data_IF_000985594141
#
_entry.id   IF_000985594141
#
_cell.length_a   1.000
_cell.length_b   1.000
_cell.length_c   1.000
_cell.angle_alpha   90.00
_cell.angle_beta   90.00
_cell.angle_gamma   90.00
#
_symmetry.space_group_name_H-M   'P 1'
#
loop_
_entity.id
_entity.type
_entity.pdbx_description
1 polymer ?
#
# COMPACT_ATOMS: atom_id res chain seq x y z
N UNK A 1 19.39 -1.69 2.57
CA UNK A 1 18.74 -0.08 2.74
C UNK A 1 17.47 -0.22 3.60
N UNK A 2 16.47 0.91 3.85
CA UNK A 2 14.85 0.52 4.35
C UNK A 2 14.08 -0.01 3.18
N UNK A 3 14.91 0.21 1.62
CA UNK A 3 14.07 -0.08 0.68
C UNK A 3 13.81 -1.67 0.77
N UNK A 4 14.53 -2.43 1.00
CA UNK A 4 14.48 -3.91 0.96
C UNK A 4 13.79 -4.62 2.31
N UNK A 5 13.11 -3.78 3.04
CA UNK A 5 11.41 -4.18 3.48
C UNK A 5 10.62 -4.27 3.41
N UNK A 6 10.70 -4.12 1.75
CA UNK A 6 9.22 -3.83 1.25
C UNK A 6 8.72 -4.14 -0.15
N UNK A 7 9.23 -5.71 -0.78
CA UNK A 7 8.69 -6.51 -1.48
C UNK A 7 7.45 -6.75 -0.57
N UNK A 8 5.73 -7.02 -1.22
CA UNK A 8 5.13 -7.33 -0.72
C UNK A 8 5.23 -8.59 0.27
N UNK A 9 5.26 -8.42 1.67
CA UNK A 9 5.80 -9.17 2.98
C UNK A 9 6.02 -10.96 2.55
N UNK A 10 4.64 -11.24 1.78
CA UNK A 10 3.25 -12.15 1.60
C UNK A 10 2.35 -11.61 0.12
N UNK A 11 2.98 -12.58 -0.98
CA UNK A 11 2.16 -12.39 -2.12
C UNK A 11 0.29 -12.82 -1.56
N UNK A 12 0.39 -13.83 -0.53
CA UNK A 12 -1.10 -14.14 -0.37
C UNK A 12 -1.78 -13.09 0.21
N UNK A 13 -1.28 -12.29 1.09
CA UNK A 13 -2.09 -11.21 1.47
C UNK A 13 -1.77 -9.86 0.96
N UNK A 14 -1.60 -9.88 -0.39
CA UNK A 14 -1.03 -8.21 -0.98
C UNK A 14 -2.69 -7.31 -1.36
N UNK A 15 -2.76 -6.37 -1.05
CA UNK A 15 -4.08 -5.35 -2.01
C UNK A 15 -3.90 -5.61 -3.19
N UNK A 16 -5.10 -6.16 -3.98
CA UNK A 16 -4.88 -5.48 -5.49
C UNK A 16 -5.68 -4.66 -5.50
N UNK A 17 -5.43 -3.82 -6.72
CA UNK A 17 -6.16 -2.69 -7.36
C UNK A 17 -7.31 -3.23 -8.44
N UNK A 18 -8.52 -2.64 -8.19
CA UNK A 18 -9.35 -2.88 -9.16
C UNK A 18 -9.18 -1.93 -10.30
N UNK A 19 -8.44 -2.17 -11.10
CA UNK A 19 -8.05 -1.31 -12.34
C UNK A 19 -9.64 -1.25 -13.46
N UNK A 20 -9.55 -0.25 -14.26
CA UNK A 20 -10.50 -0.25 -15.58
C UNK A 20 -10.24 -0.45 -16.55
N UNK A 21 -8.74 -0.94 -16.80
CA UNK A 21 -8.32 -1.23 -18.16
C UNK A 21 -7.20 -2.97 -18.14
N UNK A 22 -8.43 -3.73 -18.59
CA UNK A 22 -7.70 -5.45 -18.27
C UNK A 22 -6.35 -5.61 -19.23
N UNK A 23 -5.37 -4.19 -20.05
CA UNK A 23 -4.18 -4.35 -20.92
C UNK A 23 -2.91 -4.06 -20.21
N UNK A 24 -2.96 -3.99 -19.11
CA UNK A 24 -2.04 -3.82 -18.04
C UNK A 24 -2.00 -4.74 -16.69
N UNK A 25 -1.10 -5.84 -16.80
CA UNK A 25 -0.94 -6.84 -16.05
C UNK A 25 -0.20 -6.14 -14.60
N UNK A 26 0.08 -4.63 -14.53
CA UNK A 26 0.91 -4.22 -13.51
C UNK A 26 0.25 -3.05 -12.74
N UNK A 27 -1.03 -2.55 -13.52
CA UNK A 27 -2.01 -1.77 -13.23
C UNK A 27 -2.79 -1.96 -12.13
N UNK A 28 -3.10 -3.35 -11.47
CA UNK A 28 -3.45 -4.02 -10.08
C UNK A 28 -2.28 -3.90 -9.01
N UNK A 29 -1.06 -3.67 -9.35
CA UNK A 29 -0.03 -3.84 -8.32
C UNK A 29 -0.06 -2.34 -7.72
N UNK A 30 0.15 -2.55 -6.27
CA UNK A 30 0.28 -1.78 -4.93
C UNK A 30 1.32 -2.44 -4.15
N UNK A 31 2.28 -2.01 -3.67
CA UNK A 31 2.94 -2.49 -2.75
C UNK A 31 2.45 -2.81 -1.03
N UNK A 32 1.27 -3.20 -0.81
CA UNK A 32 0.74 -3.18 0.31
C UNK A 32 0.19 -4.32 0.71
N UNK A 33 0.18 -4.79 1.90
CA UNK A 33 -0.82 -5.79 2.58
C UNK A 33 -1.64 -6.03 3.58
N UNK A 34 -2.58 -6.69 3.26
CA UNK A 34 -3.39 -6.69 4.68
C UNK A 34 -2.83 -7.37 6.23
N UNK A 35 -3.18 -6.79 7.50
CA UNK A 35 -2.77 -7.21 8.51
C UNK A 35 -4.14 -7.54 9.29
N UNK A 36 -3.98 -8.47 9.44
CA UNK A 36 -4.60 -9.11 10.19
C UNK A 36 -4.75 -8.67 11.60
N UNK A 37 -6.27 -8.10 11.97
CA UNK A 37 -6.47 -7.82 13.44
C UNK A 37 -6.69 -8.34 14.83
N UNK A 38 -6.55 -8.07 16.09
CA UNK A 38 -6.35 -8.83 17.13
C UNK A 38 -7.65 -9.58 17.52
N UNK A 39 -9.06 -8.83 16.59
CA UNK A 39 -10.06 -9.54 16.68
C UNK A 39 -10.06 -10.71 16.03
N UNK A 40 -9.44 -11.01 15.10
CA UNK A 40 -9.29 -12.38 14.03
C UNK A 40 -9.79 -11.49 12.45
N UNK A 41 -10.01 -10.59 12.33
CA UNK A 41 -10.61 -10.03 10.87
C UNK A 41 -9.25 -10.04 10.27
N UNK A 42 -9.04 -10.47 9.30
CA UNK A 42 -8.11 -10.72 8.13
C UNK A 42 -7.45 -9.28 7.56
N UNK A 43 -8.72 -8.29 7.25
CA UNK A 43 -8.31 -7.44 6.93
C UNK A 43 -8.30 -5.97 7.97
N UNK A 44 -8.12 -5.84 8.56
CA UNK A 44 -8.72 -5.11 9.41
C UNK A 44 -7.50 -3.68 9.30
N UNK A 45 -6.40 -4.19 9.36
CA UNK A 45 -5.28 -3.17 8.26
C UNK A 45 -4.93 -3.11 7.29
N UNK A 46 -3.90 -2.02 6.62
CA UNK A 46 -3.33 -2.10 5.53
C UNK A 46 -1.90 -1.58 6.03
N UNK A 47 -0.73 -2.48 5.28
CA UNK A 47 0.66 -1.88 5.65
C UNK A 47 1.18 -1.65 4.25
N UNK A 48 1.83 -0.63 4.30
CA UNK A 48 1.96 0.02 2.91
C UNK A 48 3.16 0.73 2.62
N UNK A 49 3.82 0.62 1.67
CA UNK A 49 4.97 1.52 1.13
C UNK A 49 4.54 2.90 1.33
N UNK A 50 5.01 4.21 2.24
CA UNK A 50 5.07 5.43 1.32
C UNK A 50 4.96 5.67 0.09
N UNK A 51 4.06 6.22 -0.21
CA UNK A 51 3.80 6.69 -1.40
C UNK A 51 4.74 7.38 -2.09
N UNK A 52 5.06 7.23 -3.62
CA UNK A 52 6.02 7.80 -4.30
C UNK A 52 5.02 8.82 -5.30
N UNK A 53 5.51 9.37 -6.08
CA UNK A 53 5.73 10.60 -6.88
C UNK A 53 4.62 9.70 -7.89
N UNK A 54 5.45 8.34 -8.30
CA UNK A 54 4.38 7.95 -9.56
C UNK A 54 3.56 6.91 -9.18
N UNK A 55 2.86 6.69 -7.83
CA UNK A 55 2.37 5.70 -6.95
C UNK A 55 1.31 6.53 -6.13
N UNK A 56 1.15 7.59 -5.99
CA UNK A 56 0.38 8.66 -5.61
C UNK A 56 -1.60 8.55 -5.59
N UNK A 57 -1.12 7.94 -6.77
CA UNK A 57 -2.48 8.00 -7.81
C UNK A 57 -3.18 6.05 -7.06
N UNK A 58 -2.67 5.37 -7.03
CA UNK A 58 -2.17 4.03 -6.71
C UNK A 58 -3.29 3.98 -4.82
N UNK A 59 -2.31 4.97 -4.57
CA UNK A 59 -2.41 5.13 -2.75
C UNK A 59 -3.32 5.45 -2.68
N UNK A 60 -4.33 6.45 -3.65
CA UNK A 60 -5.36 7.32 -3.50
C UNK A 60 -6.60 6.02 -3.57
N UNK A 61 -6.44 5.32 -5.01
CA UNK A 61 -7.43 4.57 -4.91
C UNK A 61 -6.87 3.43 -4.38
N UNK A 62 -6.11 2.71 -3.78
CA UNK A 62 -6.63 1.65 -2.75
C UNK A 62 -6.95 2.25 -1.40
N UNK A 63 -6.72 3.38 -0.78
CA UNK A 63 -7.82 4.20 -0.05
C UNK A 63 -8.87 4.26 0.22
N UNK A 64 -9.73 4.65 -1.62
CA UNK A 64 -10.97 4.42 -1.71
C UNK A 64 -11.41 3.27 -1.87
N UNK A 65 -10.85 2.47 -2.66
CA UNK A 65 -11.15 1.00 -2.94
C UNK A 65 -11.52 0.50 -1.53
N UNK A 66 -10.53 0.22 -0.50
CA UNK A 66 -11.18 -0.24 0.74
C UNK A 66 -11.38 0.54 1.84
N UNK A 67 -12.51 1.37 1.78
CA UNK A 67 -12.80 2.52 2.21
C UNK A 67 -12.48 2.93 3.35
N UNK A 68 -11.22 3.34 3.54
CA UNK A 68 -10.07 3.25 4.61
C UNK A 68 -10.54 5.20 5.30
N UNK A 69 -10.60 4.94 6.54
CA UNK A 69 -11.46 6.28 6.84
C UNK A 69 -10.26 7.22 7.86
N UNK A 70 -9.43 6.49 8.20
CA UNK A 70 -8.01 6.89 9.04
C UNK A 70 -6.67 6.44 7.82
N UNK A 71 -5.63 7.66 7.93
CA UNK A 71 -4.08 7.06 6.95
C UNK A 71 -3.40 7.30 8.29
N UNK A 72 -2.12 6.44 8.97
CA UNK A 72 -1.14 6.96 10.11
C UNK A 72 -0.13 6.97 9.10
N UNK A 73 0.50 7.61 9.39
CA UNK A 73 2.37 8.34 8.67
C UNK A 73 2.68 8.27 9.83
N UNK A 74 3.78 6.88 9.98
CA UNK A 74 4.65 6.71 11.16
C UNK A 74 6.54 7.08 10.90
N UNK A 75 6.38 8.14 9.65
CA UNK A 75 7.72 8.09 9.40
C UNK A 75 7.79 9.62 9.25
N UNK A 76 8.53 10.38 9.12
CA UNK A 76 9.19 12.18 8.19
C UNK A 76 8.98 12.36 6.97
N UNK A 77 8.11 12.93 6.30
CA UNK A 77 8.44 13.67 4.86
C UNK A 77 9.75 13.16 4.13
N UNK A 78 10.56 13.50 5.09
CA UNK A 78 12.00 13.64 4.49
C UNK A 78 12.97 12.77 5.62
N UNK A 79 13.77 11.96 4.39
CA UNK A 79 15.01 11.30 5.23
C UNK A 79 16.14 11.56 4.55
N UNK A 80 17.22 11.72 5.31
CA UNK A 80 18.53 12.01 4.72
C UNK A 80 18.71 12.23 3.58
N UNK A 81 17.77 13.44 2.75
CA UNK A 81 17.66 14.21 1.89
C UNK A 81 17.17 13.37 0.94
N UNK A 82 16.31 12.46 0.73
CA UNK A 82 15.29 11.78 0.03
C UNK A 82 13.85 12.28 0.23
N UNK A 83 12.90 13.10 -0.21
CA UNK A 83 11.80 13.37 -0.13
C UNK A 83 10.47 12.31 -1.13
N UNK A 84 9.56 11.75 0.16
CA UNK A 84 8.92 10.32 -0.20
C UNK A 84 7.77 11.10 -0.90
#
# INVERSE_FOLDING_TARGET
SLTDLLSPVDPHSRVILRTKSSFDPLSSYINANYIRGYLGDEKAYIATQGPMINTVNDFWQMAWQEDCPVIIMITKLREKNEVW
#
